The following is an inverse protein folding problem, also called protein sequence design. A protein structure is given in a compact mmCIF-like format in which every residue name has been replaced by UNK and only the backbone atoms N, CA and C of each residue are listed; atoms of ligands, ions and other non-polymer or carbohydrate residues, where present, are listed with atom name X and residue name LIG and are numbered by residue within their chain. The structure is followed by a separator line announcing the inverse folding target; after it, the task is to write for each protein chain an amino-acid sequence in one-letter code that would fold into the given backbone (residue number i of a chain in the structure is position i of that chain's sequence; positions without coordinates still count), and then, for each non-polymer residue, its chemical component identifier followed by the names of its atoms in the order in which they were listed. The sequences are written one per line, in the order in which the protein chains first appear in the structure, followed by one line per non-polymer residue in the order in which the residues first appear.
data_IF_936092003745
#
_entry.id   IF_936092003745
#
_cell.length_a   1.000
_cell.length_b   1.000
_cell.length_c   1.000
_cell.angle_alpha   90.00
_cell.angle_beta   90.00
_cell.angle_gamma   90.00
#
_symmetry.space_group_name_H-M   'P 1'
#
loop_
_entity.id
_entity.type
_entity.pdbx_description
1 polymer ?
#
# COMPACT_ATOMS: atom_id res chain seq x y z
N UNK A 1 -14.33 -26.80 -18.16
CA UNK A 1 -13.63 -27.08 -17.21
C UNK A 1 -14.36 -26.08 -16.13
N UNK A 2 -15.46 -25.93 -15.34
CA UNK A 2 -15.63 -24.71 -14.15
C UNK A 2 -15.37 -25.55 -13.32
N UNK A 3 -14.14 -25.05 -12.69
CA UNK A 3 -12.95 -25.56 -11.45
C UNK A 3 -13.92 -24.22 -10.71
N UNK A 4 -14.62 -24.76 -9.55
CA UNK A 4 -15.07 -24.75 -8.32
C UNK A 4 -13.97 -24.04 -7.12
N UNK A 5 -13.11 -22.66 -7.91
CA UNK A 5 -12.04 -22.61 -7.10
C UNK A 5 -11.97 -21.46 -5.89
N UNK A 6 -13.05 -22.33 -5.51
CA UNK A 6 -13.53 -21.02 -3.80
C UNK A 6 -11.97 -21.09 -3.07
N UNK A 7 -11.34 -22.05 -2.82
CA UNK A 7 -10.05 -21.75 -2.39
C UNK A 7 -9.23 -21.10 -3.36
N UNK A 8 -9.33 -20.98 -3.95
CA UNK A 8 -8.04 -20.22 -4.91
C UNK A 8 -8.26 -18.36 -4.27
N UNK A 9 -9.83 -18.47 -4.34
CA UNK A 9 -9.91 -17.21 -3.91
C UNK A 9 -10.09 -16.45 -3.01
N UNK A 10 -10.47 -17.87 -1.65
CA UNK A 10 -10.23 -17.44 -0.28
C UNK A 10 -8.45 -17.26 0.11
N UNK A 11 -7.63 -17.95 -0.71
CA UNK A 11 -6.40 -18.04 -0.71
C UNK A 11 -5.78 -16.14 -1.29
N UNK A 12 -6.51 -15.61 -1.95
CA UNK A 12 -6.11 -14.93 -2.62
C UNK A 12 -6.72 -13.88 -1.67
N UNK A 13 -7.48 -13.99 -1.22
CA UNK A 13 -7.75 -13.16 -0.34
C UNK A 13 -7.40 -13.16 1.12
N UNK A 14 -7.26 -14.03 1.80
CA UNK A 14 -6.42 -14.12 3.01
C UNK A 14 -5.14 -13.88 3.00
N UNK A 15 -4.16 -14.32 1.63
CA UNK A 15 -2.55 -13.46 1.32
C UNK A 15 -2.74 -11.80 1.57
N UNK A 16 -3.81 -11.57 0.56
CA UNK A 16 -3.45 -10.28 0.26
C UNK A 16 -4.19 -9.04 1.77
N UNK A 17 -4.75 -9.33 2.48
CA UNK A 17 -5.49 -9.18 4.15
C UNK A 17 -4.06 -9.31 4.87
N UNK A 18 -3.21 -10.60 4.85
CA UNK A 18 -2.19 -10.86 5.57
C UNK A 18 -1.18 -9.51 5.38
N UNK A 19 -0.60 -9.25 3.79
CA UNK A 19 -0.24 -8.83 2.91
C UNK A 19 -0.39 -7.05 3.61
N UNK A 20 -1.33 -6.71 3.66
CA UNK A 20 -2.24 -5.25 3.74
C UNK A 20 -2.25 -5.04 5.01
N UNK A 21 -2.58 -5.75 6.13
CA UNK A 21 -2.78 -5.38 7.59
C UNK A 21 -1.82 -5.91 8.22
N UNK A 22 -0.63 -6.71 8.05
CA UNK A 22 0.15 -6.95 8.62
C UNK A 22 1.79 -6.62 8.55
N UNK A 23 1.66 -7.13 6.79
CA UNK A 23 3.09 -7.21 6.41
C UNK A 23 3.91 -5.72 6.30
N UNK A 24 2.64 -5.23 5.63
CA UNK A 24 2.93 -3.65 4.97
C UNK A 24 3.27 -2.75 6.24
N UNK A 25 2.91 -2.94 7.39
CA UNK A 25 2.89 -2.31 9.11
C UNK A 25 5.35 -3.02 9.51
N UNK A 26 5.18 -3.76 9.33
CA UNK A 26 6.45 -4.66 9.20
C UNK A 26 7.34 -4.16 8.56
N UNK A 27 6.59 -3.81 7.34
CA UNK A 27 7.78 -3.08 6.23
C UNK A 27 7.94 -1.59 6.78
N UNK A 28 7.05 -0.97 7.09
CA UNK A 28 7.46 0.68 7.48
C UNK A 28 7.81 0.24 8.64
N UNK A 29 7.81 -0.65 9.89
CA UNK A 29 9.06 -0.52 10.64
C UNK A 29 9.80 -1.06 10.77
N UNK A 30 10.39 -1.54 9.89
CA UNK A 30 11.76 -2.17 9.25
C UNK A 30 12.27 -0.80 8.77
N UNK A 31 11.98 -0.28 7.84
CA UNK A 31 11.95 1.31 7.22
C UNK A 31 12.53 2.30 8.34
N UNK A 32 11.88 1.99 9.35
CA UNK A 32 11.87 3.04 10.03
C UNK A 32 12.86 2.67 11.27
N UNK A 33 13.20 1.66 11.20
CA UNK A 33 14.29 1.32 12.31
C UNK A 33 15.43 1.41 11.43
N UNK A 34 15.80 1.28 10.14
CA UNK A 34 17.20 1.68 9.14
C UNK A 34 17.18 2.77 8.97
N UNK A 35 16.15 3.76 9.09
CA UNK A 35 16.45 5.10 9.00
C UNK A 35 16.82 5.78 10.35
N UNK A 36 16.59 5.24 11.72
CA UNK A 36 17.08 5.83 12.68
C UNK A 36 15.77 6.19 13.50
N UNK A 37 14.63 6.04 13.33
CA UNK A 37 13.71 6.39 14.45
C UNK A 37 13.73 5.39 15.54
N UNK A 38 12.66 5.44 16.56
CA UNK A 38 12.72 5.40 18.00
C UNK A 38 11.26 5.16 17.86
N UNK A 39 11.86 4.38 19.40
CA UNK A 39 10.45 4.38 20.01
C UNK A 39 9.38 2.90 19.59
N UNK A 40 9.87 2.15 18.28
CA UNK A 40 8.79 1.33 17.57
C UNK A 40 8.01 0.58 18.10
N UNK A 41 6.38 0.63 18.10
CA UNK A 41 5.96 -0.44 18.96
C UNK A 41 5.00 -0.57 18.24
N UNK A 42 4.08 -1.67 18.06
CA UNK A 42 3.20 -2.08 17.04
C UNK A 42 1.93 -2.28 18.55
N UNK A 43 1.12 -1.33 17.58
CA UNK A 43 -0.32 -1.53 18.40
C UNK A 43 -1.72 -2.11 17.44
N UNK A 44 -2.48 -3.01 17.82
CA UNK A 44 -3.71 -3.34 17.40
C UNK A 44 -4.97 -2.47 18.21
N UNK A 45 -5.64 -1.63 17.07
CA UNK A 45 -6.84 -1.07 17.27
C UNK A 45 -8.25 -1.92 16.22
N UNK A 46 -8.89 -2.35 16.90
CA UNK A 46 -10.17 -3.01 15.77
C UNK A 46 -9.54 -4.09 15.25
N UNK A 47 -9.33 -3.78 13.53
CA UNK A 47 -8.79 -4.87 12.62
C UNK A 47 -8.04 -4.47 12.14
N UNK A 48 -7.43 -3.31 12.96
CA UNK A 48 -5.95 -2.09 12.09
C UNK A 48 -5.03 -2.99 13.39
N UNK A 49 -3.59 -3.32 12.65
CA UNK A 49 -2.49 -3.38 13.06
C UNK A 49 -1.83 -2.14 12.61
N UNK A 50 -1.11 -1.40 13.12
CA UNK A 50 -0.39 -0.12 13.09
C UNK A 50 0.78 -0.15 13.69
N UNK A 51 2.30 0.18 13.12
CA UNK A 51 3.36 0.79 13.39
C UNK A 51 3.52 1.81 14.05
N UNK A 52 4.00 2.54 15.38
CA UNK A 52 3.69 4.02 16.02
C UNK A 52 5.34 3.79 16.12
N UNK A 53 6.16 5.27 16.24
CA UNK A 53 7.25 5.54 16.13
C UNK A 53 7.52 6.88 16.93
N UNK A 54 8.57 6.91 16.88
CA UNK A 54 8.98 8.22 17.16
C UNK A 54 10.23 8.74 16.45
N UNK A 55 10.00 9.83 15.58
CA UNK A 55 11.18 10.39 14.57
C UNK A 55 11.98 11.46 15.60
N UNK A 56 13.53 11.54 15.26
CA UNK A 56 14.15 12.03 15.96
C UNK A 56 14.34 13.63 15.12
N UNK A 57 14.78 14.45 15.79
CA UNK A 57 14.62 15.94 15.46
C UNK A 57 15.42 16.07 14.31
N UNK A 58 16.72 15.06 14.47
CA UNK A 58 18.14 14.98 13.92
C UNK A 58 18.17 14.42 12.31
N UNK A 59 17.11 13.96 11.93
CA UNK A 59 16.74 12.84 10.63
C UNK A 59 16.27 14.19 9.57
N UNK A 60 17.00 13.47 8.53
CA UNK A 60 16.75 14.17 7.29
C UNK A 60 15.49 14.14 6.37
N UNK A 61 14.87 14.96 5.89
CA UNK A 61 13.46 15.36 5.17
C UNK A 61 13.32 13.99 4.42
N UNK A 62 14.20 13.24 3.68
CA UNK A 62 14.27 12.69 2.96
C UNK A 62 13.67 11.03 3.57
N UNK A 63 14.53 10.98 4.88
CA UNK A 63 14.11 9.99 6.30
C UNK A 63 12.34 9.78 6.13
N UNK A 64 11.85 11.03 6.48
CA UNK A 64 10.47 11.24 6.71
C UNK A 64 9.91 10.53 5.95
N UNK A 65 9.84 11.26 4.25
CA UNK A 65 9.28 10.93 2.90
C UNK A 65 9.57 8.87 3.02
N UNK A 66 10.64 8.82 2.72
CA UNK A 66 10.81 7.09 2.78
C UNK A 66 10.05 6.37 3.42
N UNK A 67 10.04 6.62 5.21
CA UNK A 67 9.20 6.02 6.12
C UNK A 67 7.90 6.25 5.78
N UNK A 68 7.40 7.21 5.31
CA UNK A 68 5.62 7.44 5.22
C UNK A 68 5.29 6.82 4.00
N UNK A 69 6.02 6.90 3.16
CA UNK A 69 5.76 6.66 2.01
C UNK A 69 6.02 4.63 1.62
N UNK A 70 6.93 4.20 2.30
CA UNK A 70 7.44 2.88 2.46
C UNK A 70 6.06 1.52 2.32
N UNK A 71 5.34 1.73 3.10
CA UNK A 71 4.00 0.81 3.33
C UNK A 71 3.46 0.50 1.78
N UNK A 72 3.41 2.30 1.26
CA UNK A 72 2.86 1.97 -0.08
C UNK A 72 3.63 1.83 -1.49
N UNK A 73 5.13 1.55 -1.06
CA UNK A 73 5.90 0.96 -1.60
C UNK A 73 6.12 -0.31 -1.77
N UNK A 74 5.70 -0.80 -0.64
CA UNK A 74 5.85 -1.76 -0.35
C UNK A 74 4.46 -3.45 -1.14
N UNK A 75 3.43 -2.20 -1.21
CA UNK A 75 2.55 -2.95 -1.68
C UNK A 75 2.49 -2.69 -3.19
N UNK A 76 3.06 -1.58 -3.61
CA UNK A 76 3.90 -1.87 -5.09
C UNK A 76 4.71 -3.54 -5.96
N UNK A 77 6.04 -3.46 -4.72
CA UNK A 77 6.91 -4.15 -4.62
C UNK A 77 5.61 -5.84 -5.05
N UNK A 78 4.65 -5.82 -3.95
CA UNK A 78 3.95 -7.12 -3.87
C UNK A 78 3.16 -7.32 -5.23
N UNK A 79 2.62 -6.31 -5.76
CA UNK A 79 2.17 -5.94 -7.13
C UNK A 79 2.73 -6.61 -7.91
N UNK A 80 4.27 -6.43 -8.12
CA UNK A 80 5.18 -6.23 -9.12
C UNK A 80 5.14 -8.19 -8.93
N UNK A 81 5.40 -8.63 -7.63
CA UNK A 81 5.40 -9.95 -7.32
C UNK A 81 4.55 -11.07 -7.84
N UNK A 82 3.53 -10.38 -7.44
CA UNK A 82 2.67 -10.71 -8.11
C UNK A 82 1.91 -11.29 -9.57
N UNK A 83 2.27 -9.99 -10.56
CA UNK A 83 2.17 -9.82 -11.61
C UNK A 83 3.52 -11.11 -11.86
N UNK A 84 4.76 -11.41 -11.75
CA UNK A 84 5.64 -12.14 -11.87
C UNK A 84 5.18 -14.08 -11.66
N UNK A 85 4.44 -13.75 -10.72
CA UNK A 85 4.06 -14.68 -10.02
C UNK A 85 2.44 -15.90 -11.52
N UNK A 86 1.93 -14.24 -12.06
CA UNK A 86 1.10 -14.70 -12.56
C UNK A 86 1.74 -14.82 -13.84
N UNK A 87 2.92 -14.59 -14.55
CA UNK A 87 3.26 -14.89 -16.26
C UNK A 87 4.15 -16.40 -15.63
N UNK A 88 4.53 -17.11 -14.52
CA UNK A 88 5.12 -18.03 -14.29
C UNK A 88 3.61 -19.62 -14.47
N UNK A 89 2.63 -18.94 -13.91
CA UNK A 89 1.91 -19.84 -13.30
C UNK A 89 0.70 -20.67 -14.29
N UNK A 90 0.74 -21.59 -14.71
CA UNK A 90 -0.51 -22.21 -15.90
C UNK A 90 -2.07 -21.95 -15.44
N UNK A 91 -2.71 -21.96 -15.71
CA UNK A 91 -4.26 -22.01 -15.32
C UNK A 91 -4.54 -23.24 -14.39
N UNK A 92 -5.05 -22.55 -13.43
CA UNK A 92 -5.26 -23.09 -11.83
C UNK A 92 -5.01 -22.37 -10.88
N UNK A 93 -4.78 -23.34 -9.44
CA UNK A 93 -5.50 -22.81 -8.31
C UNK A 93 -4.52 -21.55 -8.10
N UNK A 94 -3.30 -21.22 -8.45
CA UNK A 94 -2.66 -20.48 -8.25
C UNK A 94 -2.36 -19.18 -8.90
N UNK A 95 -2.91 -19.28 -10.49
CA UNK A 95 -3.14 -18.32 -11.14
C UNK A 95 -4.35 -17.35 -10.65
N UNK A 96 -5.32 -18.43 -10.27
CA UNK A 96 -7.23 -17.54 -9.90
C UNK A 96 -6.16 -16.65 -8.23
N UNK A 97 -5.59 -17.47 -7.47
CA UNK A 97 -5.14 -17.02 -6.25
C UNK A 97 -4.72 -15.33 -6.71
N UNK A 98 -3.61 -15.64 -7.20
CA UNK A 98 -3.30 -14.53 -7.75
C UNK A 98 -3.55 -13.33 -7.84
N UNK A 99 -4.60 -13.32 -9.19
CA UNK A 99 -5.26 -12.65 -9.78
C UNK A 99 -6.24 -12.35 -9.10
N UNK A 100 -7.23 -12.78 -7.70
CA UNK A 100 -7.18 -11.82 -6.83
C UNK A 100 -6.82 -11.48 -5.36
N UNK A 101 -5.66 -11.87 -5.50
CA UNK A 101 -4.38 -11.15 -4.57
C UNK A 101 -4.26 -9.71 -5.24
N UNK A 102 -3.79 -9.47 -6.64
CA UNK A 102 -3.39 -8.71 -7.27
C UNK A 102 -4.87 -7.62 -7.31
N UNK A 103 -6.13 -7.98 -7.51
CA UNK A 103 -7.00 -6.99 -7.51
C UNK A 103 -7.42 -6.37 -6.20
N UNK A 104 -7.01 -7.18 -5.00
CA UNK A 104 -7.23 -6.32 -3.49
C UNK A 104 -6.55 -5.90 -3.45
N UNK A 105 -4.79 -6.20 -3.95
CA UNK A 105 -3.95 -4.98 -3.31
C UNK A 105 -4.45 -3.75 -4.67
N UNK A 106 -4.68 -3.49 -5.67
CA UNK A 106 -4.79 -2.23 -6.36
C UNK A 106 -6.10 -1.75 -5.59
N UNK A 107 -7.20 -2.68 -5.78
CA UNK A 107 -8.85 -1.99 -4.77
C UNK A 107 -8.05 -1.16 -3.39
N UNK A 108 -6.76 -1.55 -2.55
CA UNK A 108 -6.71 -0.78 -1.23
C UNK A 108 -5.63 0.30 -2.02
N UNK A 109 -4.89 0.02 -2.68
CA UNK A 109 -4.14 0.98 -3.14
C UNK A 109 -5.30 2.32 -3.30
N UNK A 110 -6.09 2.32 -4.01
CA UNK A 110 -7.46 3.37 -4.35
C UNK A 110 -7.89 3.57 -2.86
N UNK A 111 -8.49 2.79 -2.39
CA UNK A 111 -9.08 3.51 -1.21
C UNK A 111 -8.00 3.90 -0.35
N UNK A 112 -7.19 3.51 -0.14
CA UNK A 112 -5.87 4.47 0.74
C UNK A 112 -5.87 5.52 0.06
N UNK A 113 -5.29 6.25 -0.73
CA UNK A 113 -4.67 7.24 -2.12
C UNK A 113 -5.95 8.34 -1.61
N UNK A 114 -7.25 7.93 -1.84
CA UNK A 114 -8.44 8.39 -1.64
C UNK A 114 -8.78 9.08 -0.02
N UNK A 115 -8.84 8.09 0.14
CA UNK A 115 -8.63 8.66 1.89
C UNK A 115 -7.68 9.39 2.86
N UNK A 116 -6.31 9.24 2.06
CA UNK A 116 -5.29 10.20 2.19
C UNK A 116 -5.68 11.53 1.91
N UNK A 117 -6.34 11.60 0.07
CA UNK A 117 -6.89 12.88 -0.27
C UNK A 117 -7.26 13.31 0.92
N UNK A 118 -8.64 12.71 1.26
CA UNK A 118 -10.17 12.99 1.66
C UNK A 118 -9.40 13.70 3.24
N UNK A 119 -8.55 13.00 4.13
CA UNK A 119 -7.78 12.96 5.23
C UNK A 119 -7.11 14.46 5.19
N UNK A 120 -6.33 14.64 4.35
CA UNK A 120 -5.80 15.95 4.23
C UNK A 120 -6.37 16.98 4.05
N UNK A 121 -7.45 17.26 2.47
CA UNK A 121 -8.31 18.21 2.82
C UNK A 121 -9.10 18.53 3.82
N UNK A 122 -9.41 17.60 4.95
CA UNK A 122 -10.54 17.60 5.94
C UNK A 122 -9.55 18.49 7.20
N UNK A 123 -8.00 18.06 7.03
CA UNK A 123 -7.22 18.14 8.20
C UNK A 123 -7.37 17.26 8.98
N UNK A 124 -7.36 15.72 8.61
CA UNK A 124 -8.19 15.27 9.85
C UNK A 124 -6.53 14.46 10.72
N UNK A 125 -6.64 14.35 11.85
CA UNK A 125 -4.94 14.00 12.89
C UNK A 125 -5.34 12.22 12.33
N UNK A 126 -4.05 12.10 12.79
CA UNK A 126 -3.53 10.49 12.84
C UNK A 126 -3.60 10.04 11.66
N UNK A 127 -3.78 10.70 10.53
CA UNK A 127 -3.26 10.26 9.38
C UNK A 127 -1.99 10.28 8.96
N UNK A 128 -1.29 9.16 7.69
CA UNK A 128 0.41 8.98 7.77
C UNK A 128 0.36 10.30 6.60
N UNK A 129 -0.76 10.65 5.56
CA UNK A 129 -0.80 11.57 5.04
C UNK A 129 -0.28 13.02 5.22
N UNK A 130 -1.24 13.37 6.17
CA UNK A 130 -1.21 14.51 6.75
C UNK A 130 0.44 14.70 7.37
N UNK A 131 0.49 13.95 8.28
CA UNK A 131 1.69 13.94 9.03
C UNK A 131 2.81 13.85 7.81
N UNK A 132 2.65 13.44 6.77
CA UNK A 132 3.62 13.78 5.54
C UNK A 132 3.83 15.38 5.35
N UNK A 133 2.59 15.53 4.79
CA UNK A 133 2.33 16.98 4.37
C UNK A 133 2.90 18.06 5.60
N UNK A 134 2.68 17.73 7.01
CA UNK A 134 3.68 18.50 7.94
C UNK A 134 4.83 18.36 7.88
N UNK A 135 5.53 17.22 7.62
CA UNK A 135 6.84 16.88 7.87
C UNK A 135 7.78 17.44 6.42
N UNK A 136 6.94 17.64 5.69
CA UNK A 136 7.25 18.30 4.35
C UNK A 136 7.21 20.07 4.29
N UNK A 137 6.49 20.67 5.58
CA UNK A 137 6.46 22.05 5.85
C UNK A 137 5.58 22.55 4.58
N UNK A 138 4.55 21.73 3.86
CA UNK A 138 3.57 22.03 2.87
C UNK A 138 2.85 23.21 3.42
N UNK A 139 2.24 24.47 2.96
CA UNK A 139 1.06 24.85 2.73
C UNK A 139 -0.14 24.13 2.87
N UNK A 140 -1.53 24.70 3.45
CA UNK A 140 -3.08 23.57 3.17
C UNK A 140 -3.12 23.30 1.66
N UNK A 141 -2.91 24.49 0.42
CA UNK A 141 -2.89 24.61 -0.96
C UNK A 141 -1.89 23.70 -1.83
N UNK A 142 -0.60 23.87 -0.59
CA UNK A 142 0.57 22.39 -1.39
C UNK A 142 0.20 21.00 -0.70
N UNK A 143 -0.82 20.90 -0.11
CA UNK A 143 -0.85 19.61 0.69
C UNK A 143 -1.94 19.04 0.08
N UNK A 144 -3.27 20.06 -0.92
CA UNK A 144 -3.90 19.48 -1.85
C UNK A 144 -3.06 19.35 -2.97
N UNK A 145 -2.58 20.08 -3.27
CA UNK A 145 -1.58 20.01 -4.98
C UNK A 145 -0.85 18.51 -4.56
N UNK A 146 0.07 18.44 -3.83
CA UNK A 146 0.86 17.52 -3.29
C UNK A 146 -0.08 15.79 -3.34
N UNK A 147 -1.48 15.54 -3.02
CA UNK A 147 -2.44 14.62 -2.96
C UNK A 147 -2.69 14.49 -4.23
N UNK A 148 -2.85 15.72 -5.12
CA UNK A 148 -3.59 15.47 -6.44
C UNK A 148 -2.41 14.83 -7.40
N UNK A 149 -1.11 15.37 -7.31
CA UNK A 149 -0.17 14.75 -7.95
C UNK A 149 0.15 13.23 -7.55
N UNK A 150 -0.16 12.75 -6.37
CA UNK A 150 -0.40 11.30 -6.07
C UNK A 150 -1.12 10.61 -6.29
N UNK A 151 -2.31 11.41 -6.82
CA UNK A 151 -3.24 10.50 -7.51
C UNK A 151 -3.18 10.42 -9.12
N UNK A 152 -2.56 11.49 -9.56
CA UNK A 152 -2.44 11.32 -11.23
C UNK A 152 -1.17 10.09 -11.35
N UNK A 153 -0.15 10.25 -10.56
CA UNK A 153 0.99 8.94 -10.57
C UNK A 153 0.49 7.89 -10.49
N UNK A 154 -0.51 7.86 -9.24
CA UNK A 154 -1.05 6.34 -8.96
C UNK A 154 -1.80 6.26 -9.83
N UNK A 155 -2.74 6.65 -10.37
CA UNK A 155 -3.87 6.24 -11.35
C UNK A 155 -3.49 6.02 -12.50
N UNK A 156 -2.13 6.67 -12.65
CA UNK A 156 -1.22 5.96 -14.30
C UNK A 156 -0.66 4.82 -14.09
N UNK A 157 0.11 4.27 -12.96
CA UNK A 157 0.50 3.30 -12.17
C UNK A 157 -0.33 1.97 -12.65
N UNK A 158 -1.53 2.36 -11.70
CA UNK A 158 -2.73 1.32 -11.76
C UNK A 158 -3.46 1.00 -13.02
N UNK A 159 -3.32 1.64 -13.67
CA UNK A 159 -4.27 1.60 -15.44
C UNK A 159 -3.06 0.38 -15.52
N UNK A 160 -1.94 0.47 -15.54
CA UNK A 160 -0.65 -0.27 -16.60
C UNK A 160 -1.12 -1.36 -15.69
N UNK A 161 -0.71 -1.66 -14.33
CA UNK A 161 -1.50 -3.02 -13.46
C UNK A 161 -2.57 -3.93 -13.69
N UNK A 162 -3.46 -2.50 -13.66
CA UNK A 162 -4.85 -3.57 -14.41
C UNK A 162 -5.07 -3.64 -15.68
N UNK A 163 -4.44 -3.28 -16.57
CA UNK A 163 -4.07 -3.53 -18.24
C UNK A 163 -3.32 -5.15 -17.96
N UNK A 164 -2.66 -5.07 -17.12
CA UNK A 164 -1.77 -6.55 -17.10
C UNK A 164 -2.36 -7.26 -16.78
N UNK A 165 -3.26 -7.36 -15.74
CA UNK A 165 -3.95 -8.17 -14.97
C UNK A 165 -5.12 -8.91 -15.64
N UNK A 166 -5.78 -7.67 -16.24
CA UNK A 166 -7.17 -8.49 -17.31
C UNK A 166 -6.24 -8.91 -18.64
N UNK A 167 -4.89 -8.94 -18.60
CA UNK A 167 -4.78 -9.89 -19.84
C UNK A 167 -4.37 -11.02 -20.05
N UNK A 168 -4.00 -11.07 -18.50
CA UNK A 168 -3.80 -12.47 -17.94
C UNK A 168 -5.17 -13.37 -17.43
N UNK A 169 -6.09 -12.57 -17.39
CA UNK A 169 -7.51 -12.87 -17.01
C UNK A 169 -8.32 -13.16 -18.10
N UNK A 170 -7.76 -12.70 -19.81
CA UNK A 170 -8.32 -13.30 -21.13
C UNK A 170 -7.58 -14.56 -21.67
N UNK A 171 -6.26 -14.65 -21.24
CA UNK A 171 -5.28 -15.47 -21.74
C UNK A 171 -5.46 -16.66 -21.39
#
# INVERSE_FOLDING_TARGET
MKIKNKYAVLTGIATALIVIILIREIFQAGTAYFLGAEEISFKISGLEFFCSFTITENQSTLSYILIFISPILFIFIALEIGIRVLQKTVLGFYRYAAIVFQLLLIGFLIINIFYGAVTVVLKMEGNDWNRLVYYLDLSYEGGIIFMFLVIIIFAAYLNLSIKRVIGYINA
#
